data_IF_410264580658
#
_entry.id   IF_410264580658
#
_cell.length_a   1.000
_cell.length_b   1.000
_cell.length_c   1.000
_cell.angle_alpha   90.00
_cell.angle_beta   90.00
_cell.angle_gamma   90.00
#
_symmetry.space_group_name_H-M   'P 1'
#
loop_
_entity.id
_entity.type
_entity.pdbx_description
1 polymer ?
#
# COMPACT_ATOMS: atom_id res chain seq x y z
N UNK A 1 -38.08 -25.29 -11.66
CA UNK A 1 -36.71 -24.89 -11.14
C UNK A 1 -36.18 -23.74 -10.50
N UNK A 2 -35.44 -23.58 -9.37
CA UNK A 2 -35.55 -22.27 -8.91
C UNK A 2 -34.84 -21.30 -9.68
N UNK A 3 -35.37 -20.38 -9.83
CA UNK A 3 -33.80 -19.41 -11.12
C UNK A 3 -32.72 -18.99 -10.45
N UNK A 4 -32.67 -19.22 -9.05
CA UNK A 4 -31.27 -18.52 -8.54
C UNK A 4 -30.51 -20.12 -8.63
N UNK A 5 -30.57 -21.17 -8.20
CA UNK A 5 -30.09 -22.73 -8.60
C UNK A 5 -29.81 -22.25 -10.43
N UNK A 6 -30.30 -21.86 -11.46
CA UNK A 6 -30.19 -21.93 -12.50
C UNK A 6 -28.99 -20.80 -13.05
N UNK A 7 -29.16 -19.35 -12.57
CA UNK A 7 -27.82 -18.75 -12.72
C UNK A 7 -26.89 -19.26 -12.01
N UNK A 8 -26.57 -20.05 -10.88
CA UNK A 8 -25.65 -20.41 -10.15
C UNK A 8 -24.60 -21.44 -11.37
N UNK A 9 -25.70 -22.75 -11.45
CA UNK A 9 -25.42 -23.54 -12.30
C UNK A 9 -24.67 -22.61 -13.84
N UNK A 10 -25.03 -21.75 -14.23
CA UNK A 10 -24.35 -21.07 -15.25
C UNK A 10 -23.14 -20.26 -14.99
N UNK A 11 -22.68 -20.22 -13.54
CA UNK A 11 -21.01 -19.63 -13.30
C UNK A 11 -19.85 -20.64 -14.04
N UNK A 12 -19.21 -19.90 -14.73
CA UNK A 12 -18.14 -20.32 -15.17
C UNK A 12 -16.65 -20.19 -14.25
N UNK A 13 -16.34 -20.72 -13.51
CA UNK A 13 -15.75 -20.47 -12.12
C UNK A 13 -14.42 -20.31 -12.86
N UNK A 14 -13.93 -21.38 -13.41
CA UNK A 14 -12.85 -21.27 -14.18
C UNK A 14 -12.59 -20.18 -15.28
N UNK A 15 -13.53 -20.01 -16.01
CA UNK A 15 -13.48 -18.92 -17.56
C UNK A 15 -12.82 -17.78 -16.23
N UNK A 16 -13.73 -17.63 -14.97
CA UNK A 16 -13.47 -16.19 -14.63
C UNK A 16 -12.01 -16.31 -13.92
N UNK A 17 -11.73 -17.53 -13.52
CA UNK A 17 -10.04 -17.49 -12.96
C UNK A 17 -9.31 -16.92 -13.57
N UNK A 18 -9.61 -18.17 -15.13
CA UNK A 18 -8.24 -17.61 -16.11
C UNK A 18 -8.46 -16.02 -16.85
N UNK A 19 -9.75 -15.25 -16.52
CA UNK A 19 -9.82 -13.79 -16.89
C UNK A 19 -9.13 -13.02 -15.61
N UNK A 20 -8.98 -13.31 -14.74
CA UNK A 20 -8.09 -12.61 -13.56
C UNK A 20 -6.93 -12.72 -13.89
N UNK A 21 -6.36 -14.24 -14.30
CA UNK A 21 -4.92 -14.79 -14.59
C UNK A 21 -4.21 -13.76 -15.48
N UNK A 22 -5.20 -13.33 -16.74
CA UNK A 22 -4.75 -12.88 -18.20
C UNK A 22 -4.75 -11.43 -17.28
N UNK A 23 -5.65 -10.67 -16.20
CA UNK A 23 -5.26 -9.17 -16.11
C UNK A 23 -4.18 -9.15 -14.77
N UNK A 24 -3.66 -9.89 -14.60
CA UNK A 24 -2.46 -10.08 -13.66
C UNK A 24 -1.31 -9.80 -14.34
N UNK A 25 -1.05 -10.08 -15.47
CA UNK A 25 -0.10 -10.34 -16.54
C UNK A 25 0.32 -8.85 -16.89
N UNK A 26 -0.57 -7.93 -16.87
CA UNK A 26 -0.70 -6.66 -16.73
C UNK A 26 -0.30 -5.88 -15.62
N UNK A 27 1.06 -5.48 -15.60
CA UNK A 27 1.96 -4.80 -14.71
C UNK A 27 2.64 -3.17 -15.04
N UNK A 28 2.48 -2.51 -14.04
CA UNK A 28 3.04 -0.89 -14.32
C UNK A 28 4.24 -1.50 -12.81
N UNK A 29 5.53 -1.18 -13.82
CA UNK A 29 6.76 -0.79 -12.56
C UNK A 29 7.18 -2.59 -12.32
N UNK A 30 8.18 -3.09 -12.66
CA UNK A 30 8.68 -4.39 -12.60
C UNK A 30 8.68 -5.11 -10.79
N UNK A 31 9.03 -4.40 -10.00
CA UNK A 31 8.94 -4.64 -8.62
C UNK A 31 7.74 -4.42 -8.09
N UNK A 32 6.99 -3.58 -8.27
CA UNK A 32 5.64 -3.94 -7.37
C UNK A 32 4.64 -4.62 -8.10
N UNK A 33 4.72 -4.30 -9.60
CA UNK A 33 4.05 -5.32 -10.51
C UNK A 33 2.31 -4.59 -10.29
N UNK A 34 2.25 -3.37 -9.62
CA UNK A 34 0.80 -1.99 -9.80
C UNK A 34 0.05 -2.19 -11.18
N UNK A 35 -1.41 -1.80 -10.80
CA UNK A 35 -2.02 -1.56 -11.83
C UNK A 35 -3.28 -0.27 -11.53
N UNK A 36 -2.63 0.54 -11.00
CA UNK A 36 -3.08 1.52 -10.92
C UNK A 36 -3.91 2.41 -11.66
N UNK A 37 -5.37 2.82 -11.04
CA UNK A 37 -5.90 4.15 -12.35
C UNK A 37 -5.10 5.03 -13.13
N UNK A 38 -5.07 5.15 -13.93
CA UNK A 38 -4.11 5.71 -15.19
C UNK A 38 -3.13 5.03 -15.53
N UNK A 39 -2.98 4.11 -15.23
CA UNK A 39 -1.08 3.45 -15.16
C UNK A 39 -1.41 2.81 -16.99
N UNK A 40 -0.21 2.53 -17.11
CA UNK A 40 0.08 1.49 -18.83
C UNK A 40 -0.33 0.19 -18.58
N UNK A 41 -0.56 -0.38 -17.56
CA UNK A 41 -1.48 -1.65 -17.08
C UNK A 41 -2.90 -1.44 -16.55
N UNK A 42 -3.12 -0.42 -16.80
CA UNK A 42 -4.88 0.00 -16.16
C UNK A 42 -5.38 0.30 -17.99
N UNK A 43 -4.81 0.68 -18.73
CA UNK A 43 -5.26 0.75 -20.12
C UNK A 43 -4.99 -0.12 -20.91
N UNK A 44 -4.10 -0.85 -20.68
CA UNK A 44 -3.67 -2.61 -21.40
C UNK A 44 -5.25 -3.34 -20.84
N UNK A 45 -4.86 -3.86 -19.42
CA UNK A 45 -6.36 -4.26 -19.03
C UNK A 45 -7.52 -3.94 -19.42
N UNK A 46 -8.15 -2.51 -19.58
CA UNK A 46 -9.07 -1.99 -20.21
C UNK A 46 -9.35 -2.41 -21.64
N UNK A 47 -8.52 -2.03 -22.31
CA UNK A 47 -8.46 -2.73 -23.78
C UNK A 47 -9.08 -4.42 -23.68
N UNK A 48 -8.39 -5.33 -22.99
CA UNK A 48 -8.27 -6.18 -22.96
C UNK A 48 -9.88 -6.52 -22.63
N UNK A 49 -10.80 -6.00 -21.47
CA UNK A 49 -11.53 -6.29 -20.81
C UNK A 49 -12.81 -5.29 -22.27
N UNK A 50 -12.15 -4.68 -22.76
CA UNK A 50 -13.50 -4.26 -23.58
C UNK A 50 -13.31 -4.93 -24.76
N UNK A 51 -12.46 -5.79 -25.33
CA UNK A 51 -12.49 -6.92 -26.63
C UNK A 51 -13.61 -8.23 -25.98
N UNK A 52 -13.32 -8.23 -24.59
CA UNK A 52 -13.59 -9.76 -24.24
C UNK A 52 -15.56 -9.53 -23.37
N UNK A 53 -15.77 -8.25 -23.40
CA UNK A 53 -17.22 -7.85 -23.24
C UNK A 53 -17.67 -8.00 -24.53
N UNK A 54 -17.25 -7.54 -25.47
CA UNK A 54 -17.53 -8.03 -26.94
C UNK A 54 -17.78 -9.57 -27.14
N UNK A 55 -16.51 -10.11 -27.17
CA UNK A 55 -16.82 -11.57 -27.17
C UNK A 55 -17.69 -12.18 -26.96
N UNK A 56 -17.69 -11.82 -25.74
CA UNK A 56 -19.36 -13.07 -24.60
C UNK A 56 -20.44 -11.68 -25.25
N UNK A 57 -20.72 -11.05 -25.65
CA UNK A 57 -21.83 -11.03 -26.31
C UNK A 57 -22.69 -9.60 -26.34
N UNK A 58 -22.07 -8.41 -25.49
CA UNK A 58 -22.45 -7.55 -24.64
C UNK A 58 -22.47 -6.47 -25.39
N UNK A 59 -23.78 -5.65 -25.73
CA UNK A 59 -24.27 -4.52 -26.97
C UNK A 59 -23.36 -3.60 -26.29
N UNK A 60 -23.69 -2.27 -27.03
CA UNK A 60 -23.20 -0.85 -26.35
C UNK A 60 -22.02 -0.90 -25.60
N UNK A 61 -21.21 -1.80 -25.87
CA UNK A 61 -19.52 -1.49 -25.38
C UNK A 61 -19.31 -0.09 -25.27
N UNK A 62 -18.69 0.12 -24.83
CA UNK A 62 -18.06 1.40 -24.24
C UNK A 62 -17.21 1.81 -23.40
N UNK A 63 -16.06 2.65 -23.81
CA UNK A 63 -15.24 3.14 -22.97
C UNK A 63 -15.42 4.76 -22.52
N UNK A 64 -15.76 4.93 -21.27
CA UNK A 64 -15.98 6.42 -21.14
C UNK A 64 -15.02 6.74 -20.16
N UNK A 65 -13.98 8.04 -20.69
CA UNK A 65 -13.07 8.29 -20.13
C UNK A 65 -13.12 9.29 -19.66
N UNK A 66 -11.96 9.72 -18.56
CA UNK A 66 -12.12 10.60 -17.61
C UNK A 66 -10.17 10.69 -16.79
N UNK A 67 -10.47 12.44 -16.41
CA UNK A 67 -8.93 12.58 -16.26
C UNK A 67 -8.87 12.57 -14.40
N UNK A 68 -7.44 11.63 -13.86
CA UNK A 68 -7.30 11.65 -12.40
C UNK A 68 -5.81 12.26 -12.77
N UNK A 69 -5.15 12.04 -11.58
CA UNK A 69 -4.02 11.88 -11.08
C UNK A 69 -3.68 10.82 -10.88
N UNK A 70 -2.62 10.27 -11.92
CA UNK A 70 -1.79 8.83 -12.46
C UNK A 70 -0.81 9.02 -11.17
N UNK A 71 0.24 8.27 -11.05
CA UNK A 71 1.31 7.54 -10.65
C UNK A 71 2.09 7.31 -10.97
N UNK A 72 3.45 7.23 -10.78
CA UNK A 72 4.71 6.96 -11.10
C UNK A 72 5.69 6.72 -10.10
N UNK A 73 6.20 5.21 -9.82
CA UNK A 73 6.73 5.07 -9.01
C UNK A 73 7.91 4.25 -9.39
N UNK A 74 9.11 4.71 -9.41
CA UNK A 74 10.43 4.34 -10.00
C UNK A 74 11.16 3.49 -9.30
N UNK A 75 11.44 3.65 -7.04
CA UNK A 75 11.95 3.41 -6.73
C UNK A 75 11.38 3.81 -5.09
N UNK A 76 11.69 2.86 -4.51
CA UNK A 76 11.84 3.29 -3.01
C UNK A 76 12.91 2.13 -2.12
N UNK A 77 14.15 2.34 -1.54
CA UNK A 77 15.03 1.13 -1.08
C UNK A 77 15.90 2.38 0.07
N UNK A 78 15.25 1.60 1.25
CA UNK A 78 15.76 1.71 2.74
C UNK A 78 17.19 1.31 3.00
N UNK A 79 17.99 1.60 3.73
CA UNK A 79 19.55 0.74 4.24
C UNK A 79 19.58 1.32 5.15
N UNK A 80 19.77 0.57 6.07
CA UNK A 80 20.14 0.15 7.42
C UNK A 80 21.47 -0.84 7.72
N UNK A 81 22.42 -0.18 8.75
CA UNK A 81 23.47 -1.01 9.30
C UNK A 81 22.84 -1.46 10.81
N UNK A 82 23.21 -2.79 11.50
CA UNK A 82 22.80 -2.89 12.58
C UNK A 82 23.95 -2.94 13.78
N UNK A 83 23.59 -3.00 14.78
CA UNK A 83 24.86 -3.04 15.62
C UNK A 83 25.61 -4.37 15.73
N UNK A 84 25.26 -4.91 14.50
CA UNK A 84 26.62 -6.13 14.35
C UNK A 84 27.59 -5.58 13.36
N UNK A 85 27.39 -4.58 12.54
CA UNK A 85 27.98 -4.11 11.32
C UNK A 85 26.84 -4.80 10.17
N UNK A 86 26.16 -5.27 10.24
CA UNK A 86 25.64 -6.01 8.73
C UNK A 86 24.44 -4.86 8.51
N UNK A 87 24.92 -4.59 7.14
CA UNK A 87 24.00 -4.02 6.39
C UNK A 87 22.73 -4.77 5.74
N UNK A 88 21.55 -3.67 6.06
CA UNK A 88 20.60 -4.72 5.42
C UNK A 88 20.23 -3.55 3.95
N UNK A 89 19.63 -4.27 3.28
CA UNK A 89 18.77 -3.33 2.22
C UNK A 89 16.97 -3.93 2.06
N UNK A 90 16.09 -2.91 2.10
CA UNK A 90 14.99 -3.12 2.55
C UNK A 90 14.75 -2.41 1.05
N UNK A 91 13.77 -3.23 0.40
CA UNK A 91 12.56 -2.90 -0.92
C UNK A 91 11.92 -2.34 0.09
N UNK A 92 11.19 -1.44 -0.71
CA UNK A 92 9.92 -1.04 -0.11
C UNK A 92 8.77 -0.65 -1.19
N UNK A 93 7.21 -0.76 -1.54
CA UNK A 93 6.75 0.03 -1.83
C UNK A 93 5.86 1.41 -1.67
N UNK A 94 5.49 1.66 -2.29
CA UNK A 94 4.82 3.58 -2.18
C UNK A 94 3.59 3.50 -1.82
N UNK A 95 3.15 4.63 -1.96
CA UNK A 95 1.63 5.38 -2.11
C UNK A 95 1.85 6.70 -2.97
N UNK A 96 0.72 6.68 -3.76
CA UNK A 96 0.74 7.85 -4.81
C UNK A 96 0.85 9.46 -4.16
N UNK A 97 1.74 9.65 -4.24
CA UNK A 97 2.84 10.71 -3.85
C UNK A 97 3.95 11.64 -3.84
N UNK A 98 4.34 12.74 -4.44
CA UNK A 98 5.46 13.15 -4.50
C UNK A 98 7.09 13.39 -3.37
N UNK A 99 7.77 12.34 -4.45
CA UNK A 99 8.80 12.50 -2.77
C UNK A 99 10.17 11.85 -3.70
N UNK A 100 11.23 12.51 -3.99
CA UNK A 100 12.19 12.61 -4.39
C UNK A 100 13.61 12.41 -3.63
N UNK A 101 14.47 11.90 -3.91
CA UNK A 101 15.83 12.08 -3.07
C UNK A 101 17.03 12.35 -4.32
N UNK A 102 18.34 12.42 -3.67
CA UNK A 102 19.38 12.45 -5.11
C UNK A 102 20.11 11.41 -4.75
N UNK A 103 20.06 10.15 -4.37
CA UNK A 103 20.28 9.16 -4.52
C UNK A 103 20.28 8.59 -3.08
N UNK A 104 20.96 7.87 -1.68
CA UNK A 104 20.63 8.01 -0.94
C UNK A 104 20.79 8.72 0.08
N UNK A 105 20.03 9.55 0.69
CA UNK A 105 20.41 10.49 1.76
C UNK A 105 19.68 9.65 3.25
N UNK A 106 20.70 10.52 4.30
CA UNK A 106 20.32 9.61 5.63
C UNK A 106 19.19 10.24 6.77
N UNK A 107 18.59 9.70 7.13
CA UNK A 107 17.38 10.26 8.01
C UNK A 107 17.22 9.54 9.32
N UNK A 108 16.67 9.93 10.49
CA UNK A 108 16.29 9.27 11.60
C UNK A 108 15.10 8.82 11.59
N UNK A 109 14.88 7.18 11.39
CA UNK A 109 13.72 6.47 11.59
C UNK A 109 12.93 6.63 13.20
N UNK A 110 11.84 6.73 13.61
CA UNK A 110 11.44 6.84 14.95
C UNK A 110 9.81 5.61 14.52
N UNK A 111 9.47 4.78 15.13
CA UNK A 111 8.52 4.34 15.38
C UNK A 111 7.10 4.42 16.35
N UNK A 112 6.39 4.93 15.67
CA UNK A 112 4.76 5.19 16.34
C UNK A 112 3.46 4.38 16.29
N UNK A 113 3.81 3.31 16.72
CA UNK A 113 2.95 2.24 17.24
C UNK A 113 1.58 2.47 15.59
N UNK A 114 0.43 2.62 16.01
CA UNK A 114 -0.18 3.09 15.11
C UNK A 114 -0.36 4.23 13.98
N UNK A 115 0.12 5.43 14.26
CA UNK A 115 0.61 6.99 13.99
C UNK A 115 -1.00 7.69 14.43
N UNK A 116 -1.26 7.55 15.33
CA UNK A 116 -2.71 8.33 15.98
C UNK A 116 -2.16 9.51 16.39
N UNK A 117 -2.58 10.84 16.52
CA UNK A 117 -2.31 11.91 17.03
C UNK A 117 -1.51 11.70 18.81
N UNK A 118 -2.16 10.91 19.22
CA UNK A 118 -1.86 10.11 20.55
C UNK A 118 -0.11 9.83 20.37
N UNK A 119 -0.19 9.12 20.03
CA UNK A 119 1.79 8.46 19.70
C UNK A 119 2.77 9.80 19.29
N UNK A 120 1.76 10.77 18.87
CA UNK A 120 3.00 12.05 18.50
C UNK A 120 3.11 12.69 19.67
N UNK A 121 2.74 12.07 20.97
CA UNK A 121 2.53 13.49 21.77
C UNK A 121 4.04 13.17 22.37
N UNK A 122 4.63 14.16 22.66
CA UNK A 122 5.84 14.50 23.33
C UNK A 122 7.00 14.20 22.31
N UNK A 123 6.53 13.88 21.41
CA UNK A 123 7.65 13.16 19.87
C UNK A 123 8.00 14.22 18.85
N UNK A 124 9.78 14.66 18.40
CA UNK A 124 9.93 15.52 17.78
C UNK A 124 10.26 14.60 16.48
N UNK A 125 9.22 14.25 15.72
CA UNK A 125 9.11 14.20 14.22
C UNK A 125 9.74 14.66 13.15
N UNK A 126 9.77 15.93 13.36
CA UNK A 126 10.63 16.98 12.18
C UNK A 126 11.33 16.46 11.24
N UNK A 127 11.81 16.34 9.86
CA UNK A 127 12.59 15.76 9.03
C UNK A 127 12.97 14.22 8.82
N UNK A 128 12.06 13.29 10.10
CA UNK A 128 12.57 11.99 10.36
C UNK A 128 11.33 11.54 9.16
N UNK A 129 11.72 10.09 9.15
CA UNK A 129 11.19 9.08 8.72
C UNK A 129 9.87 8.27 9.80
N UNK A 130 8.86 8.55 10.02
CA UNK A 130 7.97 8.03 11.23
C UNK A 130 7.42 6.30 10.51
N UNK A 131 7.93 5.53 11.07
CA UNK A 131 7.44 4.49 10.75
C UNK A 131 6.10 3.66 11.84
N UNK A 132 4.78 3.12 11.23
CA UNK A 132 3.87 2.87 12.19
C UNK A 132 3.62 1.44 11.47
N UNK A 133 2.26 0.62 12.61
CA UNK A 133 2.13 -0.50 11.95
C UNK A 133 0.52 -0.04 11.54
N UNK A 134 -0.40 -0.35 10.27
CA UNK A 134 -1.81 0.19 9.92
C UNK A 134 -2.67 -1.27 9.55
N UNK A 135 -4.32 -1.33 10.23
CA UNK A 135 -4.81 -2.51 10.42
C UNK A 135 -6.01 -1.98 9.57
N UNK A 136 -5.83 -1.80 7.79
CA UNK A 136 -6.86 -1.66 7.26
C UNK A 136 -8.40 -2.21 7.38
N UNK A 137 -8.17 -3.16 7.96
CA UNK A 137 -9.56 -4.40 7.64
C UNK A 137 -10.28 -3.51 9.39
N UNK A 138 -9.82 -3.62 9.88
CA UNK A 138 -10.38 -3.08 12.11
C UNK A 138 -10.11 -1.72 12.37
N UNK A 139 -9.14 -0.78 11.87
CA UNK A 139 -9.42 0.71 11.61
C UNK A 139 -9.38 1.40 10.87
N UNK A 140 -8.28 1.76 10.41
CA UNK A 140 -8.36 3.06 9.65
C UNK A 140 -7.45 3.07 8.03
N UNK A 141 -7.70 3.49 7.26
CA UNK A 141 -6.78 3.58 6.00
C UNK A 141 -5.61 4.18 6.35
N UNK A 142 -4.10 4.17 4.90
CA UNK A 142 -3.08 5.06 5.36
C UNK A 142 -3.05 6.39 4.98
N UNK A 143 -4.62 6.86 4.11
CA UNK A 143 -4.73 8.75 4.30
C UNK A 143 -4.45 8.97 6.04
N UNK A 144 -5.22 8.38 6.81
CA UNK A 144 -5.32 8.87 8.04
C UNK A 144 -4.06 9.33 9.10
N UNK A 145 -2.50 8.07 9.12
CA UNK A 145 -1.50 8.21 9.82
C UNK A 145 -0.79 9.13 8.78
N UNK A 146 -0.22 9.32 6.99
CA UNK A 146 -0.57 9.93 6.74
C UNK A 146 -0.22 11.48 6.61
N UNK A 147 -1.62 11.57 6.79
CA UNK A 147 -1.73 13.23 7.26
C UNK A 147 -1.28 13.93 8.78
N UNK A 148 -1.16 13.00 9.65
CA UNK A 148 -0.62 13.39 11.33
C UNK A 148 0.97 13.35 10.71
N UNK A 149 1.52 12.38 10.15
CA UNK A 149 3.17 12.50 9.92
C UNK A 149 3.40 13.33 9.27
N UNK A 150 2.40 14.41 8.21
CA UNK A 150 2.99 15.68 7.16
C UNK A 150 2.48 16.76 7.97
N UNK A 151 1.61 16.63 9.40
CA UNK A 151 1.29 17.79 10.07
C UNK A 151 2.20 18.32 10.79
N UNK A 152 3.01 17.40 11.38
CA UNK A 152 4.28 17.36 12.00
C UNK A 152 5.30 17.45 11.81
N UNK A 153 5.27 17.96 10.65
CA UNK A 153 6.88 17.97 9.51
C UNK A 153 8.01 16.59 9.47
N UNK A 154 6.63 16.10 9.67
CA UNK A 154 7.73 14.38 9.11
C UNK A 154 8.57 14.09 7.37
N UNK A 155 9.46 14.02 7.14
CA UNK A 155 9.74 13.83 5.94
C UNK A 155 9.09 12.83 4.92
N UNK A 156 8.84 11.62 5.30
CA UNK A 156 7.62 10.48 5.29
C UNK A 156 7.69 9.77 6.41
N UNK A 157 6.19 9.16 5.95
CA UNK A 157 5.81 8.20 6.35
C UNK A 157 6.32 6.62 5.68
N UNK A 158 6.15 6.02 6.82
CA UNK A 158 6.50 4.13 6.43
C UNK A 158 5.47 3.44 6.68
N UNK A 159 4.26 2.84 6.24
CA UNK A 159 3.09 1.87 6.50
C UNK A 159 3.62 0.22 6.45
N UNK A 160 3.62 -0.15 7.50
CA UNK A 160 3.66 -1.52 7.56
C UNK A 160 2.42 -2.14 7.83
N UNK A 161 1.86 -3.11 6.89
CA UNK A 161 0.83 -3.34 7.20
C UNK A 161 0.45 -4.74 7.89
N UNK A 162 -0.33 -4.50 8.97
CA UNK A 162 -0.55 -5.29 10.14
C UNK A 162 -1.42 -6.43 9.94
N UNK A 163 -2.67 -6.01 9.75
CA UNK A 163 -3.84 -6.37 8.98
C UNK A 163 -4.30 -5.93 8.11
N UNK A 164 -5.37 -6.92 7.40
CA UNK A 164 -6.19 -6.57 6.27
C UNK A 164 -7.12 -7.27 5.76
N UNK A 165 -7.78 -7.85 5.03
CA UNK A 165 -9.27 -8.18 4.61
C UNK A 165 -8.89 -9.54 4.87
N UNK A 166 -7.63 -9.93 3.85
CA UNK A 166 -7.01 -11.13 4.06
C UNK A 166 -5.62 -11.76 4.29
N UNK A 167 -5.18 -13.23 3.77
CA UNK A 167 -3.91 -13.20 4.69
C UNK A 167 -3.08 -12.39 3.79
N UNK A 168 -2.07 -12.05 4.55
CA UNK A 168 -1.07 -10.93 4.42
C UNK A 168 0.30 -11.70 4.23
N UNK A 169 1.21 -11.77 3.31
CA UNK A 169 2.37 -12.22 3.52
C UNK A 169 3.44 -11.82 3.97
N UNK A 170 4.11 -12.45 4.88
CA UNK A 170 4.84 -11.39 5.53
C UNK A 170 5.98 -10.50 4.83
N UNK A 171 6.18 -10.77 3.39
CA UNK A 171 7.12 -10.09 2.12
C UNK A 171 6.00 -9.10 1.40
N UNK A 172 5.12 -8.76 1.78
CA UNK A 172 4.33 -7.92 1.29
C UNK A 172 4.20 -6.81 0.93
N UNK A 173 4.17 -6.24 0.10
CA UNK A 173 4.33 -4.67 -0.05
C UNK A 173 3.55 -4.03 -0.73
N UNK A 174 2.69 -2.78 -0.56
CA UNK A 174 1.62 -2.16 -0.64
C UNK A 174 2.04 -1.16 -2.44
N UNK A 175 1.15 -1.10 -3.34
CA UNK A 175 1.59 0.13 -4.00
C UNK A 175 0.26 0.72 -4.81
N UNK A 176 -0.38 1.73 -3.64
CA UNK A 176 -1.11 1.72 -4.14
C UNK A 176 -1.45 3.81 -4.48
N UNK A 177 -3.02 3.82 -5.48
CA UNK A 177 -2.76 5.69 -5.62
C UNK A 177 -3.81 5.93 -4.38
N UNK A 178 -3.72 5.64 -3.59
CA UNK A 178 -4.49 6.11 -2.59
C UNK A 178 -3.83 6.00 -1.21
N UNK A 179 -3.44 7.44 -0.86
CA UNK A 179 -2.71 7.63 0.46
C UNK A 179 -2.90 8.84 1.32
N UNK A 180 -3.09 10.06 1.07
CA UNK A 180 -3.46 11.06 1.16
C UNK A 180 -3.55 12.75 0.13
N UNK A 181 -2.73 13.20 0.88
CA UNK A 181 -2.65 14.70 -0.24
C UNK A 181 -1.01 14.17 -0.65
N UNK A 182 -1.05 14.57 -2.31
CA UNK A 182 0.08 14.20 -3.01
C UNK A 182 1.64 14.98 -2.27
N UNK A 183 1.41 16.07 -1.40
CA UNK A 183 2.10 16.98 -0.63
C UNK A 183 2.19 15.80 0.59
N UNK A 184 2.20 14.80 1.32
CA UNK A 184 2.17 13.79 2.16
C UNK A 184 3.08 12.53 1.86
N UNK A 185 4.32 12.59 1.76
CA UNK A 185 4.83 11.50 1.60
C UNK A 185 4.49 10.08 2.36
N UNK A 186 4.40 9.39 1.62
CA UNK A 186 4.19 7.81 2.06
C UNK A 186 4.92 6.59 1.53
N UNK A 187 5.37 5.65 1.92
CA UNK A 187 6.02 3.95 1.48
C UNK A 187 5.27 2.84 2.24
N UNK A 188 5.43 2.39 1.89
CA UNK A 188 5.19 0.65 2.52
C UNK A 188 6.21 -0.11 2.74
N UNK A 189 6.30 -0.91 3.94
CA UNK A 189 7.56 -1.75 3.90
C UNK A 189 7.03 -3.15 4.51
N UNK A 190 7.75 -4.17 4.38
CA UNK A 190 7.17 -5.73 4.50
C UNK A 190 6.81 -5.56 6.05
N UNK A 191 6.30 -6.97 6.57
CA UNK A 191 6.29 -7.04 8.04
C UNK A 191 7.62 -7.90 8.59
N UNK A 192 7.72 -8.39 7.31
CA UNK A 192 9.46 -9.14 7.60
C UNK A 192 10.49 -8.09 7.75
N UNK A 193 10.60 -6.95 6.96
CA UNK A 193 11.60 -6.10 7.28
C UNK A 193 11.40 -5.23 8.53
N UNK A 194 10.42 -4.66 8.81
CA UNK A 194 10.04 -3.62 9.62
C UNK A 194 10.21 -4.69 11.07
N UNK A 195 10.10 -5.92 11.23
CA UNK A 195 10.64 -6.46 12.71
C UNK A 195 11.70 -6.64 12.94
N UNK A 196 12.98 -6.45 11.75
CA UNK A 196 14.09 -5.77 12.00
C UNK A 196 14.64 -4.77 12.55
N UNK A 197 13.68 -3.94 11.53
CA UNK A 197 13.94 -2.48 12.58
C UNK A 197 13.41 -2.40 13.93
N UNK A 198 12.37 -2.98 14.17
CA UNK A 198 12.26 -2.81 15.44
C UNK A 198 12.67 -3.31 16.44
N UNK A 199 13.45 -4.94 16.16
CA UNK A 199 14.60 -5.28 16.96
C UNK A 199 15.67 -4.31 17.11
N UNK A 200 16.59 -3.59 16.28
CA UNK A 200 17.34 -2.88 16.30
C UNK A 200 17.33 -1.50 17.12
N UNK A 201 15.63 -0.87 16.98
CA UNK A 201 14.95 -0.59 17.89
C UNK A 201 14.80 -0.31 19.67
N UNK A 202 14.87 -1.61 19.38
CA UNK A 202 14.82 -2.90 21.40
C UNK A 202 16.21 -2.72 21.71
N UNK A 203 17.30 -3.07 21.29
CA UNK A 203 18.54 -3.30 21.17
C UNK A 203 19.27 -1.85 21.39
N UNK A 204 18.55 -1.29 20.95
CA UNK A 204 19.26 0.38 20.83
C UNK A 204 19.00 1.28 22.42
N UNK A 205 17.59 0.66 23.00
CA UNK A 205 17.19 1.19 24.30
C UNK A 205 17.92 0.22 25.42
N UNK A 206 18.06 -1.44 25.38
CA UNK A 206 18.27 -2.31 26.57
C UNK A 206 19.84 -1.37 26.59
N UNK A 207 20.97 -1.40 25.48
CA UNK A 207 22.32 -0.55 25.48
C UNK A 207 22.13 0.60 26.11
N UNK A 208 20.99 1.51 26.57
CA UNK A 208 21.35 2.03 27.08
C UNK A 208 20.57 2.21 28.81
N UNK A 209 19.95 1.20 28.98
CA UNK A 209 19.50 1.27 30.10
C UNK A 209 20.31 -0.14 30.82
N UNK A 210 21.31 -0.68 30.98
CA UNK A 210 22.36 -1.64 31.19
C UNK A 210 23.33 -0.86 32.11
N UNK A 211 23.28 1.05 31.54
CA UNK A 211 24.21 1.88 32.83
C UNK A 211 22.91 1.70 33.49
N UNK A 212 22.37 1.73 34.12
CA UNK A 212 21.21 2.14 35.20
C UNK A 212 21.22 0.54 35.46
N UNK A 213 21.40 0.23 36.74
CA UNK A 213 21.28 -1.34 37.15
C UNK A 213 19.68 -1.45 37.61
N UNK A 214 19.59 -3.03 37.41
CA UNK A 214 18.35 -4.17 38.43
C UNK A 214 17.23 -3.73 37.23
N UNK A 215 17.28 -4.87 36.54
CA UNK A 215 15.67 -5.21 35.79
C UNK A 215 15.38 -6.90 35.54
N UNK A 216 15.01 -7.42 36.38
CA UNK A 216 14.07 -8.55 36.39
C UNK A 216 13.45 -8.75 34.88
N UNK A 217 13.84 -9.88 34.08
CA UNK A 217 12.97 -10.29 33.29
C UNK A 217 11.70 -10.75 32.97
N UNK A 218 10.57 -8.92 33.49
CA UNK A 218 9.84 -9.57 32.84
C UNK A 218 9.29 -9.08 31.42
N UNK A 219 8.67 -10.24 30.70
CA UNK A 219 8.31 -9.73 29.20
C UNK A 219 7.59 -8.56 29.28
N UNK A 220 7.55 -7.32 28.84
CA UNK A 220 6.90 -6.69 28.27
C UNK A 220 5.37 -6.55 27.78
N UNK A 221 4.42 -6.32 28.00
CA UNK A 221 3.11 -6.44 27.40
C UNK A 221 3.25 -5.22 26.07
N UNK A 222 2.34 -5.79 24.92
CA UNK A 222 2.83 -5.10 23.70
C UNK A 222 2.55 -3.68 23.68
N UNK A 223 1.62 -3.12 24.64
CA UNK A 223 1.43 -1.66 24.83
C UNK A 223 3.20 -1.09 25.35
N UNK A 224 3.51 -1.54 26.68
CA UNK A 224 4.75 -1.24 26.89
C UNK A 224 6.20 -1.31 25.87
N UNK A 225 5.84 -2.19 25.45
CA UNK A 225 7.57 -2.66 24.10
C UNK A 225 6.33 -1.59 23.21
N UNK A 226 5.53 -0.65 22.32
CA UNK A 226 5.50 0.36 21.63
C UNK A 226 5.69 1.37 22.59
N UNK A 227 5.41 1.93 23.82
CA UNK A 227 5.91 3.24 24.17
C UNK A 227 7.39 2.92 24.76
N UNK A 228 8.10 1.82 24.79
CA UNK A 228 9.63 1.85 25.12
C UNK A 228 10.39 2.35 23.10
N UNK A 229 9.27 1.62 22.22
CA UNK A 229 9.81 1.68 20.98
C UNK A 229 9.94 3.01 20.81
N UNK A 230 9.04 4.09 20.89
CA UNK A 230 8.87 5.55 20.94
C UNK A 230 10.00 6.73 21.33
N UNK A 231 10.78 5.78 22.08
CA UNK A 231 11.91 6.66 22.98
C UNK A 231 12.90 6.34 21.95
N UNK A 232 13.32 5.88 21.12
CA UNK A 232 14.42 5.37 20.05
C UNK A 232 14.20 5.86 18.78
N UNK A 233 15.54 6.18 18.38
CA UNK A 233 15.46 6.78 16.38
C UNK A 233 16.71 5.52 16.08
N UNK A 234 16.59 5.33 14.74
CA UNK A 234 17.40 4.92 14.44
C UNK A 234 18.32 5.70 13.17
N UNK A 235 19.60 5.78 12.75
CA UNK A 235 20.23 6.09 11.32
C UNK A 235 19.91 5.49 10.48
N UNK A 236 19.21 5.52 9.46
CA UNK A 236 18.59 4.77 7.96
C UNK A 236 19.15 5.71 6.94
N UNK A 237 19.45 5.10 5.72
CA UNK A 237 19.58 5.93 4.38
C UNK A 237 18.70 5.71 3.23
N UNK A 238 17.55 6.64 2.57
CA UNK A 238 16.45 6.48 1.73
C UNK A 238 16.88 6.65 0.28
N UNK A 239 16.77 6.14 -0.24
CA UNK A 239 16.53 6.55 -1.99
C UNK A 239 15.73 5.99 -2.40
N UNK A 240 14.32 7.27 -3.05
CA UNK A 240 12.97 7.03 -3.32
C UNK A 240 13.20 7.79 -4.63
N UNK A 241 12.14 7.64 -5.47
CA UNK A 241 11.51 8.64 -6.61
C UNK A 241 10.04 7.71 -6.71
N UNK A 242 9.23 8.82 -6.41
CA UNK A 242 7.83 8.44 -6.33
C UNK A 242 7.02 10.06 -7.20
N UNK A 243 6.13 10.40 -8.15
CA UNK A 243 5.80 11.29 -8.75
C UNK A 243 4.30 11.00 -8.77
N UNK A 244 3.22 12.04 -8.73
CA UNK A 244 1.55 12.17 -9.20
C UNK A 244 2.16 12.84 -10.38
N UNK A 245 1.11 12.70 -11.20
CA UNK A 245 1.26 12.66 -12.93
C UNK A 245 0.07 13.47 -13.01
N UNK A 246 -0.11 14.55 -13.16
CA UNK A 246 -1.37 15.48 -13.19
C UNK A 246 -2.34 14.88 -14.58
N UNK A 247 -3.72 14.94 -14.60
CA UNK A 247 -4.23 14.66 -16.00
C UNK A 247 -3.75 13.93 -16.56
N UNK A 248 -3.75 12.75 -16.31
CA UNK A 248 -3.77 10.81 -16.70
C UNK A 248 -5.25 10.64 -16.95
N UNK A 249 -5.32 9.91 -18.00
CA UNK A 249 -6.46 9.31 -18.10
C UNK A 249 -6.62 7.98 -18.04
N UNK A 250 -8.14 7.79 -17.24
CA UNK A 250 -8.15 5.99 -17.07
C UNK A 250 -9.87 6.14 -18.09
N UNK A 251 -10.10 4.64 -17.75
CA UNK A 251 -11.91 4.66 -18.13
C UNK A 251 -12.69 3.45 -17.42
N UNK A 252 -13.46 3.62 -17.63
CA UNK A 252 -14.58 2.98 -17.10
C UNK A 252 -15.26 1.95 -18.21
N UNK A 253 -15.21 0.71 -18.18
CA UNK A 253 -15.95 -0.47 -19.82
C UNK A 253 -17.17 -0.51 -18.99
N UNK A 254 -18.40 -0.28 -20.12
CA UNK A 254 -19.43 -0.35 -19.67
C UNK A 254 -20.15 -1.35 -20.97
N UNK A 255 -20.54 -2.57 -20.89
CA UNK A 255 -21.51 -3.10 -21.65
C UNK A 255 -23.23 -3.52 -21.34
N UNK A 256 -23.84 -3.80 -22.34
CA UNK A 256 -25.23 -4.19 -21.60
C UNK A 256 -25.89 -5.56 -22.30
N UNK A 257 -26.82 -6.23 -21.31
CA UNK A 257 -27.52 -7.27 -21.24
C UNK A 257 -28.79 -6.69 -21.93
N UNK A 258 -29.18 -6.40 -22.86
CA UNK A 258 -31.15 -6.12 -23.09
C UNK A 258 -32.20 -7.06 -22.43
N UNK A 259 -32.70 -6.51 -21.25
CA UNK A 259 -33.63 -6.98 -20.34
C UNK A 259 -35.39 -6.97 -21.54
N UNK A 260 -36.05 -7.92 -20.88
CA UNK A 260 -37.24 -7.84 -21.63
C UNK A 260 -38.46 -6.13 -20.79
N UNK A 261 -38.15 -6.02 -19.81
CA UNK A 261 -38.86 -4.33 -18.90
C UNK A 261 -37.70 -3.40 -19.26
N UNK A 262 -38.30 -2.15 -19.53
CA UNK A 262 -37.35 -0.96 -20.44
C UNK A 262 -37.16 -0.06 -19.27
N UNK A 263 -38.23 0.37 -17.95
CA UNK A 263 -38.07 1.11 -17.09
C UNK A 263 -37.17 0.53 -15.91
N UNK A 264 -36.81 -0.53 -15.99
CA UNK A 264 -35.87 -0.84 -14.77
C UNK A 264 -34.29 -1.46 -15.38
N UNK A 265 -33.24 -1.39 -14.54
CA UNK A 265 -32.05 -1.93 -14.94
C UNK A 265 -31.35 -2.48 -13.43
N UNK A 266 -30.62 -3.16 -13.48
CA UNK A 266 -29.51 -3.76 -13.15
C UNK A 266 -28.12 -3.39 -13.35
N UNK A 267 -28.00 -2.94 -12.08
CA UNK A 267 -26.54 -2.35 -12.40
C UNK A 267 -25.16 -3.55 -12.27
N UNK A 268 -24.65 -3.92 -12.45
CA UNK A 268 -22.96 -5.00 -11.97
C UNK A 268 -22.11 -4.44 -12.34
N UNK A 269 -21.04 -3.64 -10.78
CA UNK A 269 -20.21 -2.92 -10.95
C UNK A 269 -19.00 -3.55 -10.39
N UNK A 270 -17.72 -3.55 -11.26
CA UNK A 270 -16.48 -4.05 -9.79
C UNK A 270 -15.27 -3.34 -10.73
N UNK A 271 -14.39 -3.09 -9.46
CA UNK A 271 -13.08 -1.79 -10.10
C UNK A 271 -11.98 -2.94 -10.79
N UNK A 272 -11.17 -2.61 -11.78
CA UNK A 272 -10.16 -3.68 -12.77
C UNK A 272 -8.84 -2.93 -12.30
N UNK A 273 -8.76 -2.06 -11.59
CA UNK A 273 -7.25 -1.49 -11.33
C UNK A 273 -6.74 -2.69 -10.20
N UNK A 274 -5.50 -2.94 -9.87
CA UNK A 274 -5.21 -3.05 -8.71
C UNK A 274 -4.22 -2.59 -8.32
N UNK A 275 -3.13 -2.53 -6.54
CA UNK A 275 -2.48 -2.36 -6.35
C UNK A 275 -1.26 -3.47 -6.27
N UNK A 276 -0.80 -4.35 -5.10
CA UNK A 276 0.54 -4.92 -5.27
C UNK A 276 0.31 -6.13 -6.58
N UNK A 277 1.45 -6.50 -6.71
CA UNK A 277 1.46 -7.58 -7.95
C UNK A 277 0.82 -7.68 -9.09
N UNK A 278 -0.07 -6.61 -9.24
CA UNK A 278 -1.14 -6.46 -10.25
C UNK A 278 -2.76 -7.60 -10.60
N UNK A 279 -2.39 -8.67 -8.88
CA UNK A 279 -3.86 -9.06 -8.90
C UNK A 279 -5.00 -8.42 -8.34
N UNK A 280 -5.99 -9.04 -7.86
CA UNK A 280 -6.96 -8.62 -7.48
C UNK A 280 -6.68 -8.61 -5.94
N UNK A 281 -7.48 -7.11 -5.34
CA UNK A 281 -7.22 -6.86 -3.76
C UNK A 281 -8.59 -7.63 -3.22
#
# INVERSE_FOLDING_TARGET
MNIKNSCISCIDTNWSYQLARRMEKEKTNPVLGYRTAGSPAETATGNMLYEEMKRIGLIDVTRDTFTLDGWEFEKAVLKFTDDTGLEHTFQMGGYQTNFETDGLQDYELVYLGKGTAADYEGINVKGKLVMVEINQRDEWWISFPVYQAYLRGAAALIAVQANGYGEIAETALNAQDIAGPDFAPAFSLSQADARILKRALRNKISACEDNTADSENTRNTPEQDAALLRRSSLKVSLDARSRVIPDTTAGNITGKIQGTETDSMILLSAHYDSYFDGFQD
#
